data_IF_270068114378
#
_entry.id   IF_270068114378
#
_cell.length_a   1.000
_cell.length_b   1.000
_cell.length_c   1.000
_cell.angle_alpha   90.00
_cell.angle_beta   90.00
_cell.angle_gamma   90.00
#
_symmetry.space_group_name_H-M   'P 1'
#
loop_
_entity.id
_entity.type
_entity.pdbx_description
1 polymer ?
#
# COMPACT_ATOMS: atom_id res chain seq x y z
N UNK A 1 -11.31 2.57 20.41
CA UNK A 1 -10.98 2.51 19.14
C UNK A 1 -10.37 1.79 18.87
N UNK A 2 -11.06 0.40 18.45
CA UNK A 2 -10.77 -1.27 17.92
C UNK A 2 -9.77 -0.58 16.62
N UNK A 3 -9.99 0.41 15.79
CA UNK A 3 -8.79 0.28 14.71
C UNK A 3 -7.69 0.50 14.95
N UNK A 4 -7.15 0.98 16.37
CA UNK A 4 -5.56 0.83 16.46
C UNK A 4 -5.23 1.05 17.99
N UNK A 5 -5.50 -0.79 18.64
CA UNK A 5 -4.81 -0.65 20.24
C UNK A 5 -3.34 -0.97 19.90
N UNK A 6 -2.66 -0.31 20.10
CA UNK A 6 -1.42 -0.98 20.17
C UNK A 6 -0.99 -2.30 21.33
N UNK A 7 -0.61 -3.18 20.99
CA UNK A 7 -0.74 -4.62 22.20
C UNK A 7 -0.74 -4.04 23.32
N UNK A 8 -1.31 -4.77 24.42
CA UNK A 8 -1.31 -4.56 25.81
C UNK A 8 0.24 -4.48 26.46
N UNK A 9 0.39 -5.61 26.24
CA UNK A 9 2.68 -5.93 26.34
C UNK A 9 3.27 -4.96 25.57
N UNK A 10 2.88 -3.82 24.72
CA UNK A 10 3.75 -3.11 24.19
C UNK A 10 3.49 -1.70 24.44
N UNK A 11 2.31 -0.91 25.33
CA UNK A 11 1.61 0.07 25.29
C UNK A 11 2.68 0.29 26.95
N UNK A 12 3.28 -0.01 27.49
CA UNK A 12 4.55 -0.06 28.70
C UNK A 12 5.72 -0.07 28.23
N UNK A 13 6.30 -0.23 26.70
CA UNK A 13 7.51 -0.65 26.56
C UNK A 13 8.26 0.24 26.19
N UNK A 14 9.50 0.66 26.81
CA UNK A 14 10.24 1.98 26.64
C UNK A 14 11.51 1.25 25.48
N UNK A 15 10.94 1.15 24.35
CA UNK A 15 11.74 0.83 23.15
C UNK A 15 12.84 1.16 22.81
N UNK A 16 12.76 2.95 23.05
CA UNK A 16 13.81 3.89 23.18
C UNK A 16 15.03 3.55 24.09
N UNK A 17 14.82 2.82 25.25
CA UNK A 17 15.63 2.68 26.37
C UNK A 17 15.74 0.96 26.10
N UNK A 18 15.25 0.18 25.40
CA UNK A 18 15.54 -1.22 25.93
C UNK A 18 16.99 -1.36 25.43
N UNK A 19 17.62 -2.40 26.56
CA UNK A 19 18.85 -2.43 26.75
C UNK A 19 19.16 -3.97 25.74
N UNK A 20 20.28 -3.88 25.40
CA UNK A 20 21.50 -4.97 24.24
C UNK A 20 20.28 -6.34 24.63
N UNK A 21 20.57 -6.61 25.98
CA UNK A 21 19.66 -8.08 25.89
C UNK A 21 18.43 -8.66 26.34
N UNK A 22 17.69 -7.65 26.53
CA UNK A 22 16.29 -7.63 26.15
C UNK A 22 16.26 -7.49 24.61
N UNK A 23 16.70 -7.46 23.59
CA UNK A 23 16.32 -7.08 22.39
C UNK A 23 17.21 -8.06 21.88
N UNK A 24 18.31 -8.88 22.48
CA UNK A 24 18.69 -10.15 21.61
C UNK A 24 17.63 -11.30 22.36
N UNK A 25 17.20 -11.25 23.27
CA UNK A 25 15.91 -11.92 23.82
C UNK A 25 14.81 -12.15 22.80
N UNK A 26 14.34 -11.00 22.45
CA UNK A 26 13.30 -10.85 21.48
C UNK A 26 13.78 -11.15 20.15
N UNK A 27 14.76 -11.67 19.70
CA UNK A 27 15.41 -12.03 18.63
C UNK A 27 16.13 -13.54 18.30
N UNK A 28 16.13 -14.22 20.06
CA UNK A 28 16.98 -15.26 20.05
C UNK A 28 16.64 -16.77 19.34
N UNK A 29 15.18 -17.06 18.88
CA UNK A 29 14.89 -18.73 18.02
C UNK A 29 14.84 -17.36 16.70
N UNK A 30 14.47 -16.58 16.24
CA UNK A 30 14.73 -15.90 15.20
C UNK A 30 16.20 -15.92 14.30
N UNK A 31 17.13 -15.67 14.79
CA UNK A 31 18.33 -15.61 14.35
C UNK A 31 19.11 -16.82 13.97
N UNK A 32 18.37 -17.94 14.70
CA UNK A 32 19.00 -19.39 14.23
C UNK A 32 18.78 -19.78 13.41
N UNK A 33 17.75 -19.08 12.49
CA UNK A 33 17.47 -19.48 11.28
C UNK A 33 17.87 -18.18 10.14
N UNK A 34 17.37 -17.14 10.69
CA UNK A 34 17.98 -15.92 10.08
C UNK A 34 19.57 -14.72 10.20
N UNK A 35 20.23 -16.09 10.74
CA UNK A 35 21.69 -15.28 10.94
C UNK A 35 22.09 -14.27 10.33
N UNK A 36 22.32 -13.65 8.62
CA UNK A 36 22.89 -12.88 8.11
C UNK A 36 21.81 -11.99 7.33
N UNK A 37 20.36 -12.02 8.34
CA UNK A 37 19.32 -10.68 7.73
C UNK A 37 19.73 -9.62 7.53
N UNK A 38 20.51 -8.66 8.39
CA UNK A 38 20.94 -7.62 8.67
C UNK A 38 20.32 -6.80 9.74
N UNK A 39 20.34 -5.36 9.56
CA UNK A 39 19.47 -4.53 10.76
C UNK A 39 18.92 -3.49 9.37
N UNK A 40 17.49 -3.40 10.32
CA UNK A 40 16.59 -2.40 9.46
C UNK A 40 17.17 -0.50 10.03
N UNK A 41 17.74 -0.77 11.29
CA UNK A 41 18.28 0.87 11.74
C UNK A 41 19.63 0.66 10.92
N UNK A 42 20.41 1.78 11.41
CA UNK A 42 21.91 2.09 11.29
C UNK A 42 22.56 1.51 12.14
N UNK A 43 23.08 0.86 12.67
CA UNK A 43 24.32 0.26 13.81
C UNK A 43 24.39 0.67 14.57
N UNK A 44 24.59 0.35 16.04
CA UNK A 44 24.79 1.32 17.31
C UNK A 44 23.55 2.36 17.63
N UNK A 45 22.30 2.71 17.07
CA UNK A 45 21.59 3.99 16.85
C UNK A 45 20.22 3.18 18.02
N UNK A 46 20.23 2.22 17.91
CA UNK A 46 18.55 1.75 18.75
C UNK A 46 18.65 0.48 19.29
N UNK A 47 18.92 -0.20 20.37
CA UNK A 47 18.61 -1.51 20.70
C UNK A 47 17.15 -2.30 20.56
N UNK A 48 16.98 -2.99 19.40
CA UNK A 48 15.70 -3.56 19.07
C UNK A 48 15.61 -4.58 18.65
N UNK A 49 14.70 -5.65 19.66
CA UNK A 49 14.86 -7.19 18.42
C UNK A 49 13.67 -7.66 17.56
N UNK A 50 13.95 -9.04 16.63
CA UNK A 50 13.12 -8.88 15.80
C UNK A 50 11.66 -8.67 15.93
N UNK A 51 11.13 -9.30 16.71
CA UNK A 51 9.81 -9.33 17.54
C UNK A 51 9.21 -8.32 18.05
N UNK A 52 9.99 -7.02 18.46
CA UNK A 52 9.53 -5.88 18.60
C UNK A 52 8.96 -5.09 17.22
N UNK A 53 9.55 -5.03 16.00
CA UNK A 53 9.08 -5.09 14.42
C UNK A 53 7.92 -5.94 14.37
N UNK A 54 8.58 -7.13 14.36
CA UNK A 54 7.59 -7.96 13.15
C UNK A 54 6.36 -8.85 13.97
N UNK A 55 6.69 -8.83 14.96
CA UNK A 55 5.86 -9.88 15.87
C UNK A 55 6.38 -11.05 16.06
N UNK A 56 5.61 -12.33 16.38
CA UNK A 56 5.74 -13.63 16.42
C UNK A 56 6.13 -14.02 17.93
N UNK A 57 6.77 -15.55 17.56
CA UNK A 57 7.38 -16.32 18.96
C UNK A 57 8.69 -16.21 19.12
N UNK A 58 10.05 -14.99 19.88
CA UNK A 58 11.39 -15.63 19.57
C UNK A 58 11.40 -16.68 20.66
N UNK A 59 10.80 -16.88 21.13
CA UNK A 59 10.99 -18.25 22.08
C UNK A 59 10.94 -19.78 22.01
N UNK A 60 10.50 -19.35 20.65
CA UNK A 60 9.94 -20.69 19.94
C UNK A 60 11.14 -20.72 18.28
N UNK A 61 11.63 -22.40 18.04
CA UNK A 61 12.40 -22.48 17.19
C UNK A 61 11.48 -23.39 15.73
N UNK A 62 10.97 -23.91 16.05
CA UNK A 62 9.52 -24.35 15.58
C UNK A 62 8.65 -23.43 14.73
N UNK A 63 8.99 -23.22 13.61
CA UNK A 63 8.36 -22.77 12.23
C UNK A 63 7.15 -22.32 12.18
N UNK A 64 5.90 -23.40 12.60
CA UNK A 64 4.64 -23.23 12.70
C UNK A 64 4.64 -22.81 14.21
N UNK A 65 4.93 -22.58 14.82
CA UNK A 65 4.73 -21.73 16.09
C UNK A 65 5.41 -20.62 16.20
N UNK A 66 6.97 -19.93 15.87
CA UNK A 66 7.37 -18.79 15.74
C UNK A 66 6.77 -17.95 14.63
N UNK A 67 6.56 -18.29 13.76
CA UNK A 67 5.71 -17.35 12.35
C UNK A 67 3.94 -17.13 12.37
N UNK A 68 3.93 -16.05 12.29
CA UNK A 68 2.72 -15.71 12.55
C UNK A 68 1.91 -16.45 10.74
N UNK A 69 1.00 -17.14 11.04
CA UNK A 69 0.39 -17.71 9.95
C UNK A 69 -0.65 -16.98 8.87
N UNK A 70 -0.59 -17.05 7.36
CA UNK A 70 -1.14 -16.18 6.34
C UNK A 70 -2.75 -16.89 7.05
N UNK A 71 -3.32 -16.10 6.56
CA UNK A 71 -4.97 -16.47 6.25
C UNK A 71 -4.94 -17.33 5.31
N UNK A 72 -4.36 -16.80 4.01
CA UNK A 72 -4.47 -17.01 2.87
C UNK A 72 -2.97 -17.88 2.49
N UNK A 73 -2.54 -19.13 3.09
CA UNK A 73 -1.13 -19.81 2.86
C UNK A 73 -0.63 -19.69 1.20
N UNK A 74 -2.30 -19.93 0.23
CA UNK A 74 -2.08 -20.44 -1.16
C UNK A 74 -1.59 -18.79 -1.90
N UNK A 75 -2.00 -17.83 -1.52
CA UNK A 75 -1.46 -16.55 -2.32
C UNK A 75 -0.09 -16.09 -1.49
N UNK A 76 0.66 -16.81 -0.37
CA UNK A 76 1.87 -16.71 0.68
C UNK A 76 2.79 -17.69 0.38
N UNK A 77 2.84 -18.13 -1.05
CA UNK A 77 3.71 -19.16 -1.34
C UNK A 77 5.48 -19.71 -0.81
N UNK A 78 5.79 -18.39 -0.31
CA UNK A 78 6.95 -18.06 0.16
C UNK A 78 7.19 -16.87 0.38
N UNK A 79 8.64 -16.09 0.73
CA UNK A 79 9.30 -15.19 1.02
C UNK A 79 9.19 -13.88 -0.25
N UNK A 80 8.94 -14.30 -1.13
CA UNK A 80 8.37 -13.21 -2.40
C UNK A 80 7.25 -12.72 -2.13
N UNK A 81 7.42 -11.60 -2.92
CA UNK A 81 5.68 -10.79 -2.41
C UNK A 81 4.91 -11.07 -3.60
N UNK A 82 3.86 -11.48 -3.53
CA UNK A 82 2.51 -12.08 -4.51
C UNK A 82 2.57 -11.39 -5.20
N UNK A 83 2.67 -11.55 -6.94
CA UNK A 83 2.36 -11.86 -8.12
C UNK A 83 0.63 -11.16 -8.03
N UNK A 84 0.43 -9.74 -8.22
CA UNK A 84 -0.82 -8.89 -8.32
C UNK A 84 -1.18 -9.08 -6.90
N UNK A 85 -0.87 -8.93 -5.85
CA UNK A 85 -1.86 -9.31 -4.60
C UNK A 85 -2.60 -8.94 -4.85
N UNK A 86 -2.69 -7.10 -5.03
CA UNK A 86 -3.94 -6.32 -5.27
C UNK A 86 -4.71 -6.07 -3.46
N UNK A 87 -5.65 -5.82 -3.60
CA UNK A 87 -6.88 -6.22 -2.07
C UNK A 87 -6.20 -7.73 -1.28
N UNK A 88 -5.37 -8.16 -1.53
CA UNK A 88 -5.07 -9.42 -0.49
C UNK A 88 -4.97 -8.93 1.22
N UNK A 89 -4.03 -7.81 1.28
CA UNK A 89 -3.38 -7.37 2.40
C UNK A 89 -4.88 -6.38 3.68
N UNK A 90 -5.84 -6.33 2.50
CA UNK A 90 -7.24 -5.67 3.78
C UNK A 90 -7.92 -7.16 3.70
N UNK A 91 -7.62 -8.34 3.74
CA UNK A 91 -8.29 -9.65 4.31
C UNK A 91 -7.44 -10.59 5.31
N UNK A 92 -6.10 -9.81 5.52
CA UNK A 92 -5.20 -10.90 5.92
C UNK A 92 -5.36 -10.69 7.60
N UNK A 93 -4.91 -10.93 9.07
CA UNK A 93 -4.23 -10.34 10.10
C UNK A 93 -3.78 -9.69 10.18
N UNK A 94 -3.73 -8.13 10.78
CA UNK A 94 -2.75 -7.32 11.45
C UNK A 94 -1.33 -7.86 12.09
N UNK A 95 -1.21 -9.13 12.63
CA UNK A 95 -0.19 -9.77 12.76
C UNK A 95 0.52 -10.31 11.83
N UNK A 96 -0.19 -10.66 10.94
CA UNK A 96 0.64 -11.59 9.46
C UNK A 96 0.83 -10.46 9.12
N UNK A 97 0.27 -9.29 8.67
CA UNK A 97 1.00 -8.23 8.10
C UNK A 97 1.87 -7.42 8.42
N UNK A 98 1.52 -6.83 9.58
CA UNK A 98 2.98 -6.73 10.94
C UNK A 98 3.96 -8.16 10.49
N UNK A 99 3.96 -9.09 10.57
CA UNK A 99 5.17 -10.04 10.28
C UNK A 99 5.64 -10.10 9.20
N UNK A 100 4.81 -10.04 8.30
CA UNK A 100 5.97 -9.63 6.86
C UNK A 100 6.43 -8.29 6.55
N UNK A 101 5.44 -7.29 6.48
CA UNK A 101 5.76 -5.64 6.51
C UNK A 101 5.72 -5.20 7.58
N UNK A 102 6.44 -4.63 9.05
CA UNK A 102 6.47 -3.46 9.93
C UNK A 102 6.10 -2.31 9.35
N UNK A 103 6.43 -1.84 8.18
CA UNK A 103 6.29 -0.86 7.59
C UNK A 103 5.03 -0.55 7.08
N UNK A 104 3.82 -1.56 7.15
CA UNK A 104 2.73 -0.88 6.61
C UNK A 104 2.29 -0.16 7.39
N UNK A 105 1.17 1.01 6.83
CA UNK A 105 0.27 1.84 7.09
C UNK A 105 -0.73 0.89 8.07
N UNK A 106 -1.40 -0.30 7.82
CA UNK A 106 -2.46 -0.76 8.71
C UNK A 106 -1.62 -0.77 9.70
N UNK A 107 -0.01 -0.82 10.28
CA UNK A 107 0.53 -1.55 11.58
C UNK A 107 1.29 -0.66 12.01
N UNK A 108 1.82 -0.10 11.56
CA UNK A 108 3.71 1.20 11.44
C UNK A 108 3.36 1.62 12.88
N UNK A 109 2.01 2.04 13.35
CA UNK A 109 2.09 2.73 14.50
C UNK A 109 2.06 1.78 15.90
N UNK A 110 1.99 0.25 15.54
CA UNK A 110 2.33 -0.50 16.56
C UNK A 110 4.07 -0.90 15.98
N UNK A 111 4.48 -1.32 15.26
CA UNK A 111 6.15 -1.13 15.14
C UNK A 111 7.19 -0.04 15.07
N UNK A 112 6.61 1.13 14.93
CA UNK A 112 7.50 2.51 14.59
C UNK A 112 6.95 3.29 15.07
N UNK A 113 5.99 3.49 15.90
CA UNK A 113 4.68 4.48 16.25
C UNK A 113 5.33 4.97 18.01
N UNK A 114 6.46 4.03 18.90
CA UNK A 114 6.61 4.50 19.18
C UNK A 114 8.09 5.72 19.39
N UNK A 115 8.75 5.65 18.41
CA UNK A 115 9.48 6.41 18.32
C UNK A 115 9.62 7.23 16.88
N UNK A 116 8.66 6.66 16.06
CA UNK A 116 8.30 7.62 14.95
C UNK A 116 6.95 8.25 14.67
N UNK A 117 5.94 8.23 15.65
CA UNK A 117 5.07 8.66 15.50
C UNK A 117 4.38 9.73 14.59
N UNK A 118 5.65 10.54 14.50
CA UNK A 118 5.23 11.64 13.34
C UNK A 118 4.85 11.05 12.24
N UNK A 119 6.27 10.44 11.70
CA UNK A 119 6.88 10.09 10.31
C UNK A 119 5.16 9.01 10.06
N UNK A 120 4.90 7.82 11.12
CA UNK A 120 3.75 7.18 10.51
C UNK A 120 2.62 8.03 10.49
N UNK A 121 2.49 9.36 11.44
CA UNK A 121 1.07 9.97 11.03
C UNK A 121 1.11 10.75 9.45
N UNK A 122 2.86 11.26 9.52
CA UNK A 122 2.59 11.47 7.46
C UNK A 122 2.30 11.07 6.67
N UNK A 123 2.57 9.54 6.63
CA UNK A 123 2.49 8.66 5.73
C UNK A 123 0.99 8.22 5.67
N UNK A 124 -0.05 8.16 6.49
CA UNK A 124 -1.14 7.62 6.48
C UNK A 124 -1.74 8.88 6.19
N UNK A 125 -1.26 10.36 5.89
CA UNK A 125 -2.10 11.38 5.60
C UNK A 125 -1.42 11.77 4.17
N UNK A 126 -0.31 10.80 3.91
CA UNK A 126 0.09 11.39 2.21
C UNK A 126 -0.67 11.24 1.26
N UNK A 127 -0.34 12.12 0.54
CA UNK A 127 -1.08 12.23 -1.24
C UNK A 127 -0.68 10.52 -1.66
N UNK A 128 0.66 9.92 -1.51
CA UNK A 128 0.89 9.16 -1.97
C UNK A 128 0.31 7.62 -1.30
N UNK A 129 -0.59 7.52 -0.02
CA UNK A 129 -1.15 6.75 0.80
C UNK A 129 -2.77 7.13 0.23
N UNK A 130 -2.90 8.27 0.06
CA UNK A 130 -4.80 8.13 -0.19
C UNK A 130 -5.52 8.67 -1.64
N UNK A 131 -4.19 9.02 -2.76
CA UNK A 131 -4.34 9.16 -4.08
C UNK A 131 -5.56 10.61 -4.14
N UNK A 132 -5.43 10.90 -3.28
CA UNK A 132 -7.14 11.89 -3.61
C UNK A 132 -7.29 12.79 -4.79
N UNK A 133 -6.02 13.43 -5.46
CA UNK A 133 -5.59 14.00 -6.16
C UNK A 133 -6.17 13.40 -7.32
N UNK A 134 -6.06 12.22 -7.95
CA UNK A 134 -6.62 11.88 -9.29
C UNK A 134 -8.24 11.13 -9.00
N UNK A 135 -8.57 10.72 -7.64
CA UNK A 135 -9.76 10.80 -7.25
C UNK A 135 -10.98 12.01 -7.72
N UNK A 136 -10.40 13.53 -7.11
CA UNK A 136 -10.99 14.38 -6.82
C UNK A 136 -10.95 14.90 -8.16
N UNK A 137 -9.86 14.78 -9.03
CA UNK A 137 -10.06 15.46 -10.68
C UNK A 137 -11.01 14.50 -11.26
N UNK A 138 -11.02 12.97 -11.22
CA UNK A 138 -11.64 12.18 -11.67
C UNK A 138 -13.48 12.59 -11.28
N UNK A 139 -13.72 12.72 -10.78
CA UNK A 139 -14.79 13.12 -9.90
C UNK A 139 -15.62 14.28 -10.50
N UNK A 140 -14.64 15.44 -9.69
CA UNK A 140 -15.03 17.29 -10.41
C UNK A 140 -14.97 17.23 -12.02
N UNK A 141 -14.43 16.59 -12.53
CA UNK A 141 -13.99 17.18 -14.34
C UNK A 141 -15.32 15.84 -14.95
N UNK A 142 -16.09 14.89 -14.60
CA UNK A 142 -17.02 14.32 -14.92
C UNK A 142 -18.33 14.48 -14.35
N UNK A 143 -18.60 15.49 -13.27
CA UNK A 143 -19.73 16.06 -13.17
C UNK A 143 -20.35 15.18 -12.05
N UNK A 144 -19.66 14.29 -11.35
CA UNK A 144 -20.42 13.01 -10.27
C UNK A 144 -19.84 14.01 -8.99
N UNK A 145 -19.40 15.09 -8.56
CA UNK A 145 -18.72 15.51 -7.40
C UNK A 145 -19.06 17.32 -7.76
N UNK A 146 -20.09 18.18 -7.40
CA UNK A 146 -20.23 19.84 -7.64
C UNK A 146 -18.92 20.15 -6.64
N UNK A 147 -17.75 19.60 -6.10
CA UNK A 147 -16.57 20.45 -5.54
C UNK A 147 -15.51 19.77 -5.72
N UNK A 148 -14.18 21.10 -6.34
CA UNK A 148 -13.42 21.52 -6.66
C UNK A 148 -11.98 20.50 -6.01
N UNK A 149 -12.28 20.65 -4.69
CA UNK A 149 -11.66 20.34 -3.58
C UNK A 149 -12.00 18.92 -3.15
N UNK A 150 -10.66 18.02 -3.18
CA UNK A 150 -10.71 16.34 -3.34
C UNK A 150 -11.82 16.13 -1.73
N UNK A 151 -12.82 15.25 -1.64
CA UNK A 151 -13.24 14.98 -1.03
C UNK A 151 -13.17 13.27 -0.77
N UNK A 152 -12.48 12.50 -1.61
CA UNK A 152 -12.23 10.83 -1.35
C UNK A 152 -11.03 10.66 -1.40
N UNK A 153 -10.72 9.51 -0.82
CA UNK A 153 -8.89 9.24 -0.75
C UNK A 153 -9.07 7.83 0.09
N UNK A 154 -8.33 6.97 -0.63
CA UNK A 154 -7.98 5.56 0.17
C UNK A 154 -7.23 5.88 1.17
N UNK A 155 -8.01 4.96 2.08
CA UNK A 155 -7.43 4.57 3.69
C UNK A 155 -8.06 3.36 4.31
N UNK A 156 -7.20 2.54 4.76
CA UNK A 156 -7.65 1.36 5.34
C UNK A 156 -6.92 1.02 6.62
N UNK A 157 -7.97 0.69 7.83
CA UNK A 157 -7.92 0.34 9.00
C UNK A 157 -6.74 -1.01 9.35
N UNK A 158 -6.31 -1.11 10.41
CA UNK A 158 -5.77 -2.00 11.01
C UNK A 158 -6.02 -3.42 10.19
N UNK A 159 -7.65 -3.66 10.43
CA UNK A 159 -8.65 -4.55 9.51
C UNK A 159 -8.97 -4.68 8.17
N UNK A 160 -7.78 -3.74 7.20
CA UNK A 160 -8.52 -3.55 5.69
C UNK A 160 -9.37 -2.79 5.57
N UNK A 161 -10.39 -2.30 6.64
CA UNK A 161 -11.55 -1.79 6.77
C UNK A 161 -11.39 -0.19 6.18
N UNK A 162 -12.17 0.06 5.01
CA UNK A 162 -11.83 1.51 4.41
C UNK A 162 -12.37 2.20 5.70
N UNK A 163 -11.60 3.55 5.65
CA UNK A 163 -11.63 4.43 7.14
C UNK A 163 -11.64 5.93 6.03
N UNK A 164 -11.89 7.10 6.99
CA UNK A 164 -11.72 8.47 7.06
C UNK A 164 -10.70 8.97 7.73
N UNK A 165 -9.95 9.82 6.73
CA UNK A 165 -8.96 10.36 6.86
C UNK A 165 -9.29 11.12 7.43
N UNK A 166 -8.75 12.29 8.75
CA UNK A 166 -8.70 13.50 9.33
C UNK A 166 -7.56 14.19 9.40
N UNK A 167 -7.54 15.66 9.65
CA UNK A 167 -6.95 16.47 9.40
C UNK A 167 -7.01 16.96 10.75
N UNK A 168 -5.83 17.15 11.97
CA UNK A 168 -6.16 17.91 13.64
C UNK A 168 -5.11 18.16 13.65
N UNK A 169 -4.72 19.41 14.56
CA UNK A 169 -6.40 20.02 14.42
C UNK A 169 -7.18 20.41 13.11
N UNK A 170 -8.51 20.80 13.47
CA UNK A 170 -9.35 21.11 11.86
C UNK A 170 -8.19 22.30 11.27
N UNK A 171 -8.22 22.50 9.69
CA UNK A 171 -7.35 23.74 9.69
C UNK A 171 -8.20 24.68 9.65
N UNK A 172 -7.55 26.13 9.43
CA UNK A 172 -8.38 27.37 9.24
C UNK A 172 -7.94 27.62 8.06
N UNK A 173 -9.84 28.46 7.65
CA UNK A 173 -10.29 28.68 6.13
C UNK A 173 -8.93 28.91 5.62
N UNK A 174 -7.40 29.89 5.92
CA UNK A 174 -6.55 30.03 5.07
C UNK A 174 -5.63 28.96 4.77
N UNK A 175 -5.81 28.05 5.97
CA UNK A 175 -5.01 26.98 4.84
C UNK A 175 -5.64 26.03 3.98
N UNK A 176 -6.54 26.02 4.15
CA UNK A 176 -7.64 25.43 3.70
C UNK A 176 -7.62 26.34 1.86
N UNK A 177 -7.78 27.53 2.12
CA UNK A 177 -8.05 28.25 0.75
C UNK A 177 -6.38 28.15 -0.11
N UNK A 178 -5.20 28.63 0.88
CA UNK A 178 -4.04 28.94 0.56
C UNK A 178 -2.87 28.02 0.00
N UNK A 179 -3.43 26.72 1.27
CA UNK A 179 -2.25 25.81 1.61
C UNK A 179 -2.96 24.49 0.93
N UNK A 180 -4.06 24.39 0.75
CA UNK A 180 -4.99 23.31 0.60
C UNK A 180 -4.86 22.28 1.55
N UNK A 181 -4.69 22.11 2.13
CA UNK A 181 -4.90 21.39 3.39
C UNK A 181 -6.28 21.04 3.67
N UNK A 182 -7.08 19.43 3.22
CA UNK A 182 -8.19 19.08 3.39
C UNK A 182 -8.80 18.66 4.41
N UNK A 183 -9.78 19.25 5.36
CA UNK A 183 -10.03 18.76 6.61
C UNK A 183 -10.50 17.25 6.64
N UNK A 184 -10.48 16.83 5.35
CA UNK A 184 -10.82 15.34 5.72
C UNK A 184 -10.71 14.78 4.69
N UNK A 185 -11.22 12.94 4.27
CA UNK A 185 -10.87 12.44 2.96
C UNK A 185 -11.93 11.29 3.30
N UNK A 186 -13.01 10.90 2.52
CA UNK A 186 -13.84 9.77 2.64
C UNK A 186 -12.96 8.85 2.11
N UNK A 187 -13.92 7.21 2.29
CA UNK A 187 -13.16 6.43 1.41
C UNK A 187 -14.72 6.59 0.51
N UNK A 188 -14.23 5.86 -1.01
CA UNK A 188 -15.41 5.90 -2.01
C UNK A 188 -16.64 5.38 -1.70
N UNK A 189 -17.63 5.69 -1.98
CA UNK A 189 -19.02 5.07 -1.91
C UNK A 189 -18.74 3.48 -2.51
N UNK A 190 -19.36 2.67 -1.95
CA UNK A 190 -19.69 1.23 -3.06
C UNK A 190 -20.74 1.40 -4.46
N UNK A 191 -19.92 1.40 -5.30
CA UNK A 191 -20.39 1.90 -6.71
C UNK A 191 -21.80 1.44 -6.52
N UNK A 192 -22.37 0.31 -6.21
CA UNK A 192 -23.75 -0.29 -6.32
C UNK A 192 -25.06 0.45 -5.50
N UNK A 193 -24.26 2.14 -4.96
CA UNK A 193 -25.26 2.75 -3.92
C UNK A 193 -24.91 4.37 -4.76
N UNK A 194 -23.95 4.42 -5.55
CA UNK A 194 -23.59 5.22 -6.32
C UNK A 194 -24.79 6.03 -6.86
N UNK A 195 -25.22 7.30 -6.68
CA UNK A 195 -25.85 8.14 -8.14
C UNK A 195 -25.37 8.99 -9.02
N UNK A 196 -25.58 8.53 -10.11
CA UNK A 196 -25.05 9.78 -11.27
C UNK A 196 -24.86 11.35 -11.08
N UNK A 197 -23.93 11.57 -11.02
CA UNK A 197 -23.94 13.19 -10.59
C UNK A 197 -24.05 14.24 -11.87
N UNK A 198 -24.04 13.71 -12.98
CA UNK A 198 -24.09 14.53 -14.27
C UNK A 198 -24.85 13.28 -14.70
N UNK A 199 -26.53 13.61 -14.59
CA UNK A 199 -27.60 13.13 -15.41
C UNK A 199 -27.37 13.37 -17.03
N UNK A 200 -26.85 14.63 -17.43
CA UNK A 200 -27.17 15.30 -19.14
C UNK A 200 -25.86 14.27 -19.66
N UNK A 201 -25.35 13.65 -18.93
CA UNK A 201 -24.11 13.10 -19.58
C UNK A 201 -24.53 11.74 -20.11
N UNK A 202 -25.86 11.09 -20.15
CA UNK A 202 -26.33 9.81 -21.06
C UNK A 202 -27.19 10.99 -22.30
N UNK A 203 -26.97 12.04 -22.45
CA UNK A 203 -26.98 13.15 -23.63
C UNK A 203 -26.28 12.75 -24.58
N UNK A 204 -25.04 13.12 -24.55
CA UNK A 204 -23.54 13.37 -25.08
C UNK A 204 -23.75 12.35 -26.56
N UNK A 205 -23.23 13.45 -27.61
CA UNK A 205 -24.02 12.45 -28.77
C UNK A 205 -22.64 12.02 -28.94
N UNK A 206 -23.29 10.90 -29.10
CA UNK A 206 -22.14 10.01 -30.18
C UNK A 206 -22.58 8.28 -29.59
N UNK A 207 -23.66 8.21 -28.23
CA UNK A 207 -23.77 6.62 -27.55
C UNK A 207 -24.87 6.37 -28.68
N UNK A 208 -24.89 4.63 -28.78
CA UNK A 208 -25.80 4.20 -28.90
C UNK A 208 -26.72 3.15 -28.16
N UNK A 209 -27.89 2.90 -28.29
CA UNK A 209 -29.02 2.34 -27.28
C UNK A 209 -28.14 0.91 -27.33
N UNK A 210 -27.87 0.53 -25.53
CA UNK A 210 -27.95 -1.02 -25.33
C UNK A 210 -28.80 -1.90 -26.12
N UNK A 211 -28.15 -2.71 -26.81
CA UNK A 211 -29.15 -3.90 -27.07
C UNK A 211 -29.60 -4.65 -25.96
N UNK A 212 -31.34 -5.07 -25.77
CA UNK A 212 -31.92 -5.72 -24.60
C UNK A 212 -32.70 -7.15 -25.72
N UNK A 213 -32.64 -8.02 -24.62
CA UNK A 213 -32.60 -9.50 -24.62
C UNK A 213 -34.72 -9.41 -25.33
N UNK A 214 -34.58 -9.84 -26.86
CA UNK A 214 -35.55 -9.75 -27.90
C UNK A 214 -35.55 -8.40 -27.81
N UNK A 215 -34.79 -7.07 -28.51
CA UNK A 215 -35.01 -6.06 -28.97
C UNK A 215 -32.98 -5.90 -29.49
N UNK A 216 -32.80 -6.23 -30.32
CA UNK A 216 -31.33 -5.91 -30.41
C UNK A 216 -31.31 -5.21 -31.49
N UNK A 217 -30.12 -4.35 -30.98
CA UNK A 217 -28.99 -3.01 -31.74
C UNK A 217 -29.33 -3.53 -33.49
N UNK A 218 -29.75 -3.22 -34.61
CA UNK A 218 -29.20 -4.14 -35.72
C UNK A 218 -28.10 -3.83 -36.48
N UNK A 219 -27.47 -2.67 -36.33
CA UNK A 219 -26.25 -1.88 -36.28
C UNK A 219 -25.02 -2.14 -35.77
N UNK A 220 -25.23 -2.43 -34.70
CA UNK A 220 -24.37 -2.69 -33.64
C UNK A 220 -22.88 -3.35 -34.10
N UNK A 221 -21.61 -2.88 -33.60
CA UNK A 221 -20.67 -3.39 -34.56
C UNK A 221 -19.57 -4.16 -33.36
N UNK A 222 -19.54 -5.29 -33.11
CA UNK A 222 -18.74 -6.06 -32.37
C UNK A 222 -17.49 -5.00 -31.96
N UNK A 223 -16.84 -4.66 -30.79
CA UNK A 223 -15.81 -4.16 -30.41
C UNK A 223 -16.22 -2.70 -30.65
N UNK A 224 -16.74 -1.91 -30.27
CA UNK A 224 -16.90 -0.85 -30.38
C UNK A 224 -18.25 -0.42 -30.06
N UNK A 225 -17.95 -0.52 -28.46
CA UNK A 225 -18.82 -0.15 -27.60
C UNK A 225 -19.38 1.29 -27.77
N UNK A 226 -20.64 1.93 -27.99
CA UNK A 226 -20.60 3.44 -27.43
C UNK A 226 -21.87 3.43 -26.75
N UNK A 227 -22.15 2.17 -26.26
CA UNK A 227 -23.68 2.33 -25.17
C UNK A 227 -23.23 3.51 -24.47
N UNK A 228 -24.82 3.86 -24.76
CA UNK A 228 -25.49 5.19 -24.00
C UNK A 228 -25.67 4.61 -22.42
N UNK A 229 -25.53 5.49 -20.97
CA UNK A 229 -26.04 5.42 -20.04
C UNK A 229 -27.28 4.36 -19.41
N UNK A 230 -28.05 4.67 -20.05
CA UNK A 230 -29.86 3.96 -20.43
C UNK A 230 -30.47 4.71 -21.32
N UNK A 231 -32.10 4.03 -21.81
CA UNK A 231 -32.85 3.80 -22.53
C UNK A 231 -34.04 5.27 -21.98
N UNK A 232 -33.89 5.40 -20.79
CA UNK A 232 -35.25 6.71 -20.04
C UNK A 232 -34.58 7.27 -18.84
N UNK A 233 -35.35 8.09 -18.57
CA UNK A 233 -34.87 9.13 -17.94
C UNK A 233 -35.16 8.88 -16.12
N UNK A 234 -34.97 9.93 -15.43
CA UNK A 234 -34.47 9.39 -14.30
C UNK A 234 -35.69 8.18 -13.23
N UNK A 235 -35.06 7.68 -12.47
CA UNK A 235 -35.81 6.45 -11.90
C UNK A 235 -35.74 5.19 -12.72
N UNK A 236 -35.32 5.48 -14.36
CA UNK A 236 -35.18 3.94 -14.67
C UNK A 236 -33.81 3.24 -15.34
N UNK A 237 -33.71 2.45 -14.85
CA UNK A 237 -31.91 1.60 -15.90
C UNK A 237 -30.77 2.47 -15.14
N UNK A 238 -30.07 3.37 -14.32
CA UNK A 238 -29.04 3.09 -14.17
C UNK A 238 -29.13 3.32 -12.71
N UNK A 239 -28.69 2.58 -11.99
CA UNK A 239 -28.59 3.10 -10.32
C UNK A 239 -27.19 3.23 -10.23
N UNK A 240 -26.03 3.44 -10.62
CA UNK A 240 -24.86 3.85 -10.65
C UNK A 240 -23.97 5.28 -11.50
N UNK A 241 -22.98 5.68 -10.94
CA UNK A 241 -22.22 6.40 -11.18
C UNK A 241 -21.31 5.98 -12.25
N UNK A 242 -21.09 6.10 -13.23
CA UNK A 242 -20.09 5.03 -14.72
C UNK A 242 -18.52 5.74 -13.67
N UNK A 243 -18.36 7.34 -13.24
CA UNK A 243 -17.01 7.64 -12.77
C UNK A 243 -16.72 6.69 -11.27
N UNK A 244 -17.61 6.52 -10.82
CA UNK A 244 -17.36 5.64 -9.02
C UNK A 244 -16.51 4.65 -9.14
N UNK A 245 -18.25 3.46 -10.42
CA UNK A 245 -17.44 2.31 -10.59
C UNK A 245 -15.87 2.18 -11.61
N UNK A 246 -16.26 3.10 -12.22
CA UNK A 246 -14.44 3.34 -13.16
C UNK A 246 -13.30 3.20 -12.29
N UNK A 247 -13.69 4.13 -11.12
CA UNK A 247 -11.92 4.53 -10.06
C UNK A 247 -12.62 3.45 -9.29
N UNK A 248 -13.14 2.65 -9.12
CA UNK A 248 -13.28 1.33 -8.29
C UNK A 248 -12.72 -0.09 -8.87
N UNK A 249 -12.88 -0.05 -10.28
CA UNK A 249 -12.37 -0.91 -10.80
C UNK A 249 -11.45 -0.66 -11.97
N UNK A 250 -10.92 0.43 -12.36
CA UNK A 250 -9.82 0.32 -13.09
C UNK A 250 -8.30 0.47 -12.47
N UNK A 251 -8.64 1.35 -11.07
CA UNK A 251 -7.70 1.23 -9.95
C UNK A 251 -6.37 2.46 -11.01
N UNK A 252 -6.55 3.28 -11.66
CA UNK A 252 -5.10 3.87 -12.30
C UNK A 252 -4.51 4.14 -11.21
N UNK A 253 -4.31 4.68 -10.44
CA UNK A 253 -3.38 5.47 -9.36
C UNK A 253 -2.78 3.99 -8.53
N UNK A 254 -3.56 2.88 -8.51
CA UNK A 254 -3.04 1.68 -7.66
C UNK A 254 -1.71 1.38 -8.46
N UNK A 255 -0.99 0.34 -7.74
CA UNK A 255 -0.95 0.54 -5.92
C UNK A 255 -0.60 1.29 -5.27
N UNK A 256 -1.03 2.20 -4.47
CA UNK A 256 -1.15 3.36 -3.15
C UNK A 256 0.01 2.82 -2.97
N UNK A 257 0.37 3.90 -1.46
CA UNK A 257 0.78 3.02 -0.40
C UNK A 257 0.30 2.05 0.15
N UNK A 258 -0.90 2.25 0.34
CA UNK A 258 -1.76 0.89 1.20
C UNK A 258 -1.59 -0.59 0.65
N UNK A 259 -0.64 -1.12 -0.67
CA UNK A 259 -0.65 -1.85 -0.89
C UNK A 259 0.74 -2.44 -2.11
N UNK A 260 1.22 -3.51 -1.86
CA UNK A 260 2.38 -4.09 -2.32
C UNK A 260 2.53 -3.56 -3.97
N UNK A 261 3.65 -3.90 -4.56
CA UNK A 261 3.88 -3.20 -5.99
C UNK A 261 3.24 -4.44 -6.39
N UNK A 262 2.98 -4.81 -8.12
CA UNK A 262 2.13 -5.34 -9.00
C UNK A 262 3.14 -7.12 -8.61
N UNK A 263 4.26 -6.36 -9.02
CA UNK A 263 5.59 -7.72 -9.29
C UNK A 263 5.49 -8.75 -9.71
N UNK A 264 4.56 -7.96 -11.15
CA UNK A 264 4.53 -8.54 -12.45
C UNK A 264 5.38 -8.70 -13.33
N UNK A 265 6.34 -7.85 -13.57
CA UNK A 265 7.42 -7.00 -14.45
C UNK A 265 8.49 -6.04 -13.16
N UNK A 266 9.65 -6.46 -14.10
CA UNK A 266 10.66 -5.59 -13.80
C UNK A 266 10.27 -4.56 -13.42
N UNK A 267 10.82 -3.49 -12.25
CA UNK A 267 10.40 -1.77 -11.79
C UNK A 267 9.22 -1.73 -11.19
N UNK A 268 8.50 -3.13 -10.85
CA UNK A 268 7.13 -2.99 -9.83
C UNK A 268 7.42 -3.42 -8.75
N UNK A 269 8.78 -3.74 -8.18
CA UNK A 269 9.08 -4.60 -6.95
C UNK A 269 9.04 -3.68 -5.48
N UNK A 270 8.23 -3.64 -4.66
CA UNK A 270 7.77 -2.63 -3.92
C UNK A 270 7.03 -3.46 -2.83
N UNK A 271 6.98 -3.14 -1.26
CA UNK A 271 6.55 -3.54 -0.37
C UNK A 271 5.57 -2.66 -0.25
N UNK A 272 4.42 -2.51 0.71
CA UNK A 272 3.57 -1.21 1.36
C UNK A 272 4.16 -0.24 2.63
N UNK A 273 3.63 0.84 2.75
CA UNK A 273 4.07 1.86 3.38
C UNK A 273 5.22 2.07 3.46
N UNK A 274 5.70 2.52 4.63
CA UNK A 274 7.30 3.24 4.70
C UNK A 274 8.18 2.30 3.89
N UNK A 275 7.89 1.42 4.16
CA UNK A 275 9.00 0.03 3.25
C UNK A 275 8.84 0.14 1.63
N UNK A 276 7.95 0.78 0.96
CA UNK A 276 7.81 1.18 -0.03
C UNK A 276 8.84 1.58 -0.94
N UNK A 277 9.32 2.80 0.09
CA UNK A 277 9.92 3.41 -0.58
C UNK A 277 11.12 3.54 0.20
N UNK A 278 11.02 3.20 1.26
CA UNK A 278 12.45 2.94 2.18
C UNK A 278 13.23 1.80 2.34
N UNK A 279 12.70 0.87 1.60
CA UNK A 279 13.11 -0.72 1.09
C UNK A 279 13.73 -0.76 -0.07
N UNK A 280 14.75 -0.78 -0.57
CA UNK A 280 14.95 -0.76 -1.93
C UNK A 280 14.92 -2.22 -2.94
N UNK A 281 14.36 -2.25 -3.76
CA UNK A 281 14.37 -3.22 -4.63
C UNK A 281 15.40 -2.75 -5.91
N UNK A 282 15.29 -3.99 -7.06
CA UNK A 282 16.44 -3.80 -8.70
C UNK A 282 15.45 -3.38 -9.02
N UNK A 283 15.02 -2.42 -9.47
CA UNK A 283 13.70 -2.22 -10.14
C UNK A 283 13.88 -1.64 -11.40
N UNK A 284 15.66 -1.17 -11.63
CA UNK A 284 15.50 -0.18 -13.12
C UNK A 284 16.76 -0.43 -14.08
N UNK A 285 16.56 -0.54 -15.23
CA UNK A 285 17.73 -0.58 -15.85
C UNK A 285 18.83 0.21 -16.23
N UNK A 286 18.27 1.21 -16.39
CA UNK A 286 18.97 2.77 -16.30
C UNK A 286 19.93 2.69 -15.06
N UNK A 287 20.89 3.20 -15.38
CA UNK A 287 21.99 3.16 -14.33
C UNK A 287 22.02 4.92 -13.69
N UNK A 288 21.79 5.85 -14.75
CA UNK A 288 21.33 7.01 -13.68
C UNK A 288 20.28 6.98 -13.00
N UNK A 289 19.50 6.61 -13.28
CA UNK A 289 18.11 6.72 -12.69
C UNK A 289 18.15 5.82 -11.26
N UNK A 290 18.37 4.60 -11.46
CA UNK A 290 19.42 3.63 -10.45
C UNK A 290 20.43 4.00 -9.67
N UNK A 291 21.35 5.10 -9.98
CA UNK A 291 22.08 5.53 -8.92
C UNK A 291 22.93 4.31 -8.73
N UNK A 292 23.06 4.03 -7.45
CA UNK A 292 24.26 3.32 -6.64
C UNK A 292 23.94 1.72 -6.70
N UNK A 293 22.15 1.53 -7.09
CA UNK A 293 21.69 0.24 -6.98
C UNK A 293 21.82 -0.52 -8.78
N UNK A 294 22.22 0.30 -9.29
CA UNK A 294 22.59 0.28 -11.24
C UNK A 294 23.03 -1.48 -10.77
N UNK A 295 23.67 -2.01 -10.29
CA UNK A 295 24.43 -3.02 -10.26
C UNK A 295 23.88 -4.13 -10.06
N UNK A 296 22.53 -4.07 -9.10
CA UNK A 296 21.77 -5.23 -8.89
C UNK A 296 20.96 -5.37 -10.24
N UNK A 297 21.07 -4.89 -11.10
CA UNK A 297 19.93 -4.73 -12.19
C UNK A 297 18.51 -4.36 -12.18
N UNK A 298 17.66 -4.93 -12.34
CA UNK A 298 16.31 -4.68 -12.29
C UNK A 298 15.14 -5.65 -12.22
N UNK A 299 15.25 -7.04 -11.59
CA UNK A 299 14.91 -8.08 -11.26
C UNK A 299 14.30 -8.17 -10.18
N UNK A 300 14.36 -7.63 -9.48
CA UNK A 300 14.21 -7.48 -7.87
C UNK A 300 14.68 -8.56 -7.19
N UNK A 301 15.65 -9.05 -7.49
CA UNK A 301 16.58 -10.24 -7.19
C UNK A 301 17.12 -9.72 -5.69
N UNK A 302 16.67 -10.11 -4.20
CA UNK A 302 18.33 -10.02 -3.19
C UNK A 302 19.14 -10.18 -3.84
N UNK A 303 20.52 -9.63 -2.88
CA UNK A 303 21.86 -9.67 -2.86
C UNK A 303 22.31 -10.91 -2.82
N UNK A 304 23.18 -11.34 -3.64
CA UNK A 304 24.04 -12.59 -3.36
C UNK A 304 25.03 -12.39 -2.48
N UNK A 305 25.99 -10.92 -2.59
CA UNK A 305 27.30 -11.34 -2.14
C UNK A 305 26.53 -9.86 -1.17
N UNK A 306 27.91 -9.44 -0.09
CA UNK A 306 28.13 -8.28 0.79
C UNK A 306 29.39 -7.42 -0.75
N UNK A 307 29.18 -6.09 -0.49
CA UNK A 307 29.57 -5.00 -0.48
C UNK A 307 29.74 -3.79 0.14
N UNK A 308 30.28 -2.53 -0.59
CA UNK A 308 30.31 -1.57 0.19
C UNK A 308 28.70 -0.94 0.88
N UNK A 309 27.92 -1.22 0.20
CA UNK A 309 25.73 -0.95 0.75
C UNK A 309 25.89 -1.84 1.52
N UNK A 310 25.49 -3.67 0.74
CA UNK A 310 25.10 -4.63 1.17
C UNK A 310 25.60 -4.82 2.15
N UNK A 311 25.46 -5.00 3.32
CA UNK A 311 26.85 -5.65 4.14
C UNK A 311 26.31 -6.81 4.83
N UNK A 312 25.28 -7.40 4.63
CA UNK A 312 24.27 -8.65 5.34
C UNK A 312 23.65 -9.43 3.61
N UNK A 313 23.59 -10.83 4.17
CA UNK A 313 23.21 -11.74 2.78
C UNK A 313 22.07 -12.69 3.64
N UNK A 314 20.60 -12.31 3.54
CA UNK A 314 20.30 -13.70 4.10
C UNK A 314 20.26 -14.80 3.68
N UNK A 315 20.56 -16.06 4.42
CA UNK A 315 20.80 -17.25 3.90
C UNK A 315 19.32 -17.57 3.28
N UNK A 316 18.18 -17.36 4.08
CA UNK A 316 16.62 -17.90 4.06
C UNK A 316 16.13 -17.24 2.68
N UNK A 317 16.73 -16.67 2.02
CA UNK A 317 16.20 -15.45 1.04
C UNK A 317 16.76 -16.13 -0.75
N UNK A 318 16.19 -16.67 -1.49
CA UNK A 318 16.32 -17.38 -3.08
C UNK A 318 16.87 -15.85 -3.76
N UNK A 319 18.42 -16.71 -4.29
CA UNK A 319 19.02 -15.11 -5.07
C UNK A 319 18.86 -15.12 -6.36
N UNK A 320 17.98 -16.27 -7.00
CA UNK A 320 17.35 -16.07 -8.35
C UNK A 320 15.40 -16.45 -8.64
N UNK A 321 15.43 -15.91 -7.32
CA UNK A 321 14.06 -15.40 -7.46
C UNK A 321 13.66 -13.96 -7.50
N UNK A 322 12.81 -13.53 -8.16
CA UNK A 322 11.91 -12.12 -7.89
C UNK A 322 11.32 -11.83 -7.26
N UNK A 323 11.14 -10.66 -6.63
CA UNK A 323 10.29 -9.86 -5.48
C UNK A 323 10.76 -9.71 -4.44
N UNK A 324 11.93 -9.77 -4.48
CA UNK A 324 12.71 -9.83 -2.67
C UNK A 324 13.54 -8.27 -2.79
N UNK A 325 13.55 -7.18 -1.61
CA UNK A 325 14.29 -6.42 -1.63
C UNK A 325 15.67 -6.81 -1.68
N UNK A 326 16.72 -6.38 -2.14
CA UNK A 326 17.90 -6.20 -2.29
C UNK A 326 18.84 -6.56 -1.01
N UNK A 327 18.53 -5.82 0.18
CA UNK A 327 18.66 -6.35 1.50
C UNK A 327 17.46 -5.79 2.33
N UNK A 328 17.28 -6.34 3.85
CA UNK A 328 16.75 -5.97 4.56
C UNK A 328 17.41 -4.44 5.74
N UNK A 329 17.29 -3.25 4.78
CA UNK A 329 17.59 -2.46 5.49
C UNK A 329 16.75 -1.17 4.77
N UNK A 330 16.38 0.07 6.17
CA UNK A 330 15.63 1.23 5.43
C UNK A 330 16.73 2.08 5.30
N UNK A 331 16.81 2.71 3.66
CA UNK A 331 17.78 3.38 3.26
C UNK A 331 16.71 5.29 3.64
N UNK A 332 18.20 5.73 3.52
CA UNK A 332 17.30 7.60 3.67
C UNK A 332 17.50 8.15 1.62
N UNK A 333 18.78 7.86 1.34
CA UNK A 333 19.14 8.07 -0.26
C UNK A 333 18.56 7.42 -0.95
N UNK A 334 17.39 7.96 -1.68
CA UNK A 334 16.23 7.45 -2.68
C UNK A 334 17.29 7.54 -4.14
N UNK A 335 17.25 6.50 -4.55
CA UNK A 335 17.50 6.74 -6.23
C UNK A 335 16.37 7.09 -7.20
N UNK A 336 16.59 7.81 -8.06
CA UNK A 336 14.84 8.07 -8.92
C UNK A 336 14.07 7.53 -9.33
N UNK A 337 14.58 5.75 -9.76
CA UNK A 337 13.93 5.26 -9.67
C UNK A 337 13.25 4.65 -8.87
N UNK A 338 13.28 4.65 -7.62
CA UNK A 338 12.31 4.25 -6.64
C UNK A 338 10.90 5.07 -6.65
N UNK A 339 10.96 6.87 -6.42
CA UNK A 339 10.10 7.89 -6.90
C UNK A 339 9.31 7.98 -8.58
N UNK A 340 9.65 7.16 -9.35
CA UNK A 340 9.36 6.62 -10.33
C UNK A 340 8.31 5.24 -10.07
N UNK A 341 8.57 4.67 -9.35
CA UNK A 341 8.06 3.40 -8.96
C UNK A 341 6.98 3.32 -7.71
N UNK A 342 6.82 4.43 -7.14
CA UNK A 342 6.07 4.99 -6.17
C UNK A 342 5.35 6.08 -6.39
#
# INVERSE_FOLDING_TARGET
NSSYPIPDRMRQADLMHQTPQEAAAKSTSCIGCHTDVGHMHPINTIQIGCTDCHGGNADCAEISKAHVNARFPEAWAGAANPVRSYTLLNHEAPEFVRFVNPGDSRVAHIACGQCHAKEVLQLRTSMMTHGCMLWGAALYNNGSVGTKRPRYGESYSMHGVPQRVFTVPTPTEEEIRYKGVLPYLEPLLAYQVSQPGNLLRIFERGGRFRAETGNPEQLDTSGKTRERLGTRGLGTENRTDPVYIGLQKTRLLDPTLNFLGTNDHPGDYRSSGCSSCHVLYANDRDSIASGFLAKYGNRGLAADRTDDWVRAVDPTIPKNQSGHPIQHKFELRMPTSVCMSC
#
